data_IF_290132379401
#
_entry.id   IF_290132379401
#
_cell.length_a   1.000
_cell.length_b   1.000
_cell.length_c   1.000
_cell.angle_alpha   90.00
_cell.angle_beta   90.00
_cell.angle_gamma   90.00
#
_symmetry.space_group_name_H-M   'P 1'
#
loop_
_entity.id
_entity.type
_entity.pdbx_description
1 polymer ?
#
# COMPACT_ATOMS: atom_id res chain seq x y z
N UNK A 1 23.41 49.37 -62.51
CA UNK A 1 24.72 48.79 -61.78
C UNK A 1 24.81 47.72 -61.34
N UNK A 2 25.44 46.70 -61.41
CA UNK A 2 25.47 45.61 -61.79
C UNK A 2 26.53 45.08 -60.52
N UNK A 3 26.31 44.79 -59.12
CA UNK A 3 27.22 43.83 -58.55
C UNK A 3 26.86 42.51 -58.68
N UNK A 4 29.07 41.71 -58.27
CA UNK A 4 29.18 40.33 -58.84
C UNK A 4 28.45 39.18 -57.87
N UNK A 5 28.20 37.94 -58.56
CA UNK A 5 27.97 36.72 -57.98
C UNK A 5 29.61 36.25 -57.71
N UNK A 6 29.76 35.68 -56.44
CA UNK A 6 31.01 34.50 -55.86
C UNK A 6 30.70 33.37 -55.94
N UNK A 7 31.53 32.38 -56.79
CA UNK A 7 30.77 30.76 -56.42
C UNK A 7 31.62 30.51 -55.16
N UNK A 8 31.03 29.29 -54.66
CA UNK A 8 31.60 28.12 -53.44
C UNK A 8 31.21 27.21 -53.74
N UNK A 9 31.95 26.32 -54.51
CA UNK A 9 32.25 24.48 -54.74
C UNK A 9 33.17 24.28 -53.62
N UNK A 10 32.56 22.92 -52.71
CA UNK A 10 33.14 22.07 -52.36
C UNK A 10 34.47 21.40 -51.93
N UNK A 11 34.62 20.47 -51.29
CA UNK A 11 35.59 19.30 -50.69
C UNK A 11 37.56 19.46 -50.66
N UNK A 12 37.58 19.25 -49.43
CA UNK A 12 37.16 18.18 -48.20
C UNK A 12 38.07 18.36 -47.53
N UNK A 13 38.92 17.24 -46.72
CA UNK A 13 37.59 15.60 -45.78
C UNK A 13 38.44 16.18 -44.47
N UNK A 14 37.29 15.27 -43.54
CA UNK A 14 36.75 15.11 -42.39
C UNK A 14 38.03 14.49 -41.56
N UNK A 15 37.97 14.07 -40.45
CA UNK A 15 36.79 14.52 -39.39
C UNK A 15 37.59 15.01 -37.90
N UNK A 16 36.79 14.86 -37.16
CA UNK A 16 37.29 15.19 -35.40
C UNK A 16 36.35 15.44 -34.30
N UNK A 17 35.33 14.48 -33.71
CA UNK A 17 34.94 14.73 -32.87
C UNK A 17 33.73 15.72 -32.39
N UNK A 18 32.29 15.08 -32.13
CA UNK A 18 31.44 16.24 -31.55
C UNK A 18 31.20 15.39 -29.95
N UNK A 19 31.53 15.60 -28.88
CA UNK A 19 31.59 15.44 -27.45
C UNK A 19 30.28 14.74 -27.45
N UNK A 20 30.39 13.84 -26.47
CA UNK A 20 29.16 12.91 -26.32
C UNK A 20 27.78 12.70 -26.10
N UNK A 21 26.96 11.91 -26.96
CA UNK A 21 26.00 11.65 -26.25
C UNK A 21 26.11 11.07 -24.61
N UNK A 22 25.06 11.79 -23.95
CA UNK A 22 25.21 11.44 -22.92
C UNK A 22 24.20 10.46 -22.38
N UNK A 23 24.01 9.02 -21.84
CA UNK A 23 23.27 8.18 -22.61
C UNK A 23 22.24 8.52 -21.51
N UNK A 24 21.37 8.48 -22.42
CA UNK A 24 19.71 8.19 -21.88
C UNK A 24 19.57 7.63 -20.79
N UNK A 25 19.10 7.74 -19.43
CA UNK A 25 18.95 7.02 -18.16
C UNK A 25 17.90 5.92 -18.82
N UNK A 26 18.45 4.67 -18.86
CA UNK A 26 18.14 3.42 -19.49
C UNK A 26 16.50 3.38 -18.20
N UNK A 27 15.62 3.64 -18.82
CA UNK A 27 14.53 3.13 -17.82
C UNK A 27 14.33 1.65 -17.98
N UNK A 28 14.94 1.27 -17.02
CA UNK A 28 14.45 -0.31 -17.21
C UNK A 28 12.93 -0.69 -16.85
N UNK A 29 12.36 -1.45 -17.77
CA UNK A 29 10.83 -1.55 -17.40
C UNK A 29 10.62 -2.16 -16.46
N UNK A 30 10.26 -1.71 -15.32
CA UNK A 30 9.83 -2.42 -13.88
C UNK A 30 8.80 -3.61 -14.51
N UNK A 31 9.68 -5.07 -14.28
CA UNK A 31 9.66 -6.36 -14.25
C UNK A 31 8.13 -6.34 -13.97
N UNK A 32 6.79 -6.10 -14.46
CA UNK A 32 5.31 -6.64 -14.22
C UNK A 32 4.97 -7.94 -13.55
N UNK A 33 6.07 -8.74 -13.77
CA UNK A 33 6.17 -10.03 -12.66
C UNK A 33 6.17 -9.74 -11.02
N UNK A 34 6.69 -8.63 -10.59
CA UNK A 34 6.76 -8.54 -9.48
C UNK A 34 5.61 -7.65 -8.79
N UNK A 35 5.12 -7.02 -9.45
CA UNK A 35 3.40 -6.85 -9.15
C UNK A 35 2.78 -8.28 -9.08
N UNK A 36 3.15 -9.06 -7.99
CA UNK A 36 2.16 -10.11 -7.16
C UNK A 36 1.36 -9.04 -6.44
N UNK A 37 0.40 -8.97 -7.92
CA UNK A 37 -1.36 -8.71 -6.94
C UNK A 37 -1.32 -9.83 -5.38
N UNK A 38 -1.23 -9.25 -5.07
CA UNK A 38 -1.26 -9.85 -3.33
C UNK A 38 -3.19 -10.11 -3.36
N UNK A 39 -3.28 -10.70 -4.32
CA UNK A 39 -4.69 -11.15 -4.39
C UNK A 39 -5.42 -10.98 -3.12
N UNK A 40 -6.33 -10.03 -2.56
CA UNK A 40 -6.35 -10.09 -1.13
C UNK A 40 -7.42 -11.17 -1.42
N UNK A 41 -6.74 -12.45 -0.48
CA UNK A 41 -7.02 -13.55 -0.95
C UNK A 41 -8.59 -13.80 -0.48
N UNK A 42 -9.56 -13.93 -1.30
CA UNK A 42 -10.80 -13.69 -1.26
C UNK A 42 -11.33 -13.71 0.32
N UNK A 43 -11.27 -12.94 0.95
CA UNK A 43 -12.04 -13.17 2.30
C UNK A 43 -13.25 -13.69 1.92
N UNK A 44 -12.92 -14.91 2.27
CA UNK A 44 -14.01 -16.29 2.23
C UNK A 44 -14.71 -15.82 3.23
N UNK A 45 -16.03 -15.38 3.02
CA UNK A 45 -17.04 -14.85 4.03
C UNK A 45 -18.04 -15.51 5.01
N UNK A 46 -16.83 -17.23 4.76
CA UNK A 46 -17.96 -17.66 6.28
C UNK A 46 -16.88 -17.89 7.33
N UNK A 47 -17.13 -16.62 7.88
CA UNK A 47 -16.99 -15.87 9.10
C UNK A 47 -17.76 -16.62 9.83
N UNK A 48 -18.17 -17.78 10.43
CA UNK A 48 -18.83 -18.41 10.82
C UNK A 48 -18.81 -19.13 12.41
N UNK A 49 -17.49 -19.28 12.30
CA UNK A 49 -16.34 -19.14 13.28
C UNK A 49 -15.81 -18.31 14.22
N UNK A 50 -15.39 -18.39 15.54
CA UNK A 50 -14.62 -17.20 15.99
C UNK A 50 -13.21 -17.19 15.46
N UNK A 51 -12.72 -18.40 15.16
CA UNK A 51 -11.41 -18.53 14.56
C UNK A 51 -11.07 -17.76 13.65
N UNK A 52 -12.39 -17.86 12.13
CA UNK A 52 -11.77 -17.07 10.98
C UNK A 52 -12.55 -15.52 11.44
N UNK A 53 -13.35 -15.19 12.56
CA UNK A 53 -13.58 -13.87 12.70
C UNK A 53 -12.04 -13.09 13.08
N UNK A 54 -11.08 -13.95 13.96
CA UNK A 54 -10.16 -13.24 14.42
C UNK A 54 -9.24 -13.58 13.03
N UNK A 55 -9.02 -14.19 12.27
CA UNK A 55 -7.96 -14.42 11.34
C UNK A 55 -8.39 -12.71 10.48
N UNK A 56 -9.70 -12.98 10.42
CA UNK A 56 -9.87 -11.81 9.51
C UNK A 56 -9.96 -10.52 9.77
N UNK A 57 -10.21 -10.25 11.00
CA UNK A 57 -9.34 -8.64 11.86
C UNK A 57 -7.93 -8.89 11.77
N UNK A 58 -7.43 -9.74 12.13
CA UNK A 58 -5.74 -9.57 11.94
C UNK A 58 -5.06 -9.24 10.28
N UNK A 59 -5.69 -10.20 9.14
CA UNK A 59 -5.80 -9.70 8.18
C UNK A 59 -6.00 -8.16 7.77
N UNK A 60 -6.86 -7.71 7.82
CA UNK A 60 -7.30 -6.74 7.91
C UNK A 60 -6.29 -5.85 8.92
N UNK A 61 -5.87 -5.60 10.01
CA UNK A 61 -5.16 -4.96 10.80
C UNK A 61 -3.70 -4.81 9.58
N UNK A 62 -3.24 -5.85 9.65
CA UNK A 62 -1.66 -6.29 8.57
C UNK A 62 -2.34 -4.91 7.32
N UNK A 63 -3.49 -5.45 6.32
CA UNK A 63 -3.58 -4.37 4.99
C UNK A 63 -3.38 -2.88 5.82
N UNK A 64 -4.03 -2.72 6.84
CA UNK A 64 -4.61 -1.26 6.98
C UNK A 64 -3.16 -0.63 7.33
N UNK A 65 -2.03 -1.15 7.88
CA UNK A 65 -1.00 -1.11 8.67
C UNK A 65 -0.03 -0.92 7.01
N UNK A 66 -0.04 -1.90 5.82
CA UNK A 66 0.87 -2.25 4.69
C UNK A 66 0.29 -0.65 3.91
N UNK A 67 -0.91 -0.34 4.11
CA UNK A 67 -1.51 0.88 3.60
C UNK A 67 -0.56 2.58 4.14
N UNK A 68 -0.78 2.13 5.28
CA UNK A 68 0.32 3.48 5.79
C UNK A 68 1.49 3.56 5.23
N UNK A 69 2.70 2.08 5.56
CA UNK A 69 3.80 2.08 4.81
C UNK A 69 3.75 2.84 3.32
N UNK A 70 2.77 2.42 2.42
CA UNK A 70 2.40 2.51 1.41
C UNK A 70 2.12 3.89 1.16
N UNK A 71 1.51 4.87 2.01
CA UNK A 71 1.43 6.29 1.62
C UNK A 71 2.53 6.59 1.94
N UNK A 72 3.45 6.68 3.15
CA UNK A 72 3.92 7.68 3.34
C UNK A 72 5.71 7.16 2.46
N UNK A 73 5.61 5.99 1.73
CA UNK A 73 6.74 6.00 0.68
C UNK A 73 6.31 6.51 -0.45
N UNK A 74 4.90 7.04 -1.12
CA UNK A 74 4.10 7.57 -1.76
C UNK A 74 4.90 9.15 -1.50
N UNK A 75 4.05 9.39 -0.19
CA UNK A 75 5.14 11.38 0.02
C UNK A 75 6.66 11.13 -0.32
N UNK A 76 6.84 10.13 0.26
CA UNK A 76 8.49 10.49 -0.33
C UNK A 76 9.61 10.35 -1.38
N UNK A 77 8.60 9.61 -2.38
CA UNK A 77 8.44 9.90 -3.75
C UNK A 77 8.00 11.09 -4.66
N UNK A 78 7.00 11.58 -3.79
CA UNK A 78 6.71 12.75 -4.29
C UNK A 78 7.61 13.65 -4.21
N UNK A 79 8.13 14.12 -2.75
CA UNK A 79 9.11 15.23 -2.29
C UNK A 79 10.35 14.96 -2.56
N UNK A 80 10.62 13.64 -3.52
CA UNK A 80 11.91 13.50 -4.32
C UNK A 80 12.04 14.33 -5.57
N UNK A 81 10.99 14.37 -5.86
CA UNK A 81 10.12 15.24 -7.32
C UNK A 81 10.02 16.73 -7.27
N UNK A 82 10.16 16.81 -6.20
CA UNK A 82 10.02 18.73 -5.54
C UNK A 82 8.48 18.61 -5.72
N UNK A 83 7.68 17.04 -5.42
CA UNK A 83 6.07 18.33 -5.56
C UNK A 83 5.52 18.54 -4.03
N UNK A 84 4.90 19.65 -3.97
CA UNK A 84 4.83 20.27 -2.86
C UNK A 84 2.94 20.73 -2.75
N UNK A 85 2.96 20.71 -1.70
CA UNK A 85 1.55 21.58 -1.08
C UNK A 85 0.02 20.26 -1.34
N UNK A 86 -1.04 20.99 -1.50
CA UNK A 86 -2.14 20.22 -0.94
C UNK A 86 -2.13 18.91 -1.49
N UNK A 87 -1.51 18.11 -2.15
CA UNK A 87 -1.32 17.03 -2.73
C UNK A 87 -0.56 16.38 -1.81
N UNK A 88 0.38 16.52 -0.80
CA UNK A 88 1.17 15.63 0.28
C UNK A 88 0.42 16.03 1.56
N UNK A 89 -0.34 17.16 1.67
CA UNK A 89 -1.47 17.17 2.55
C UNK A 89 -2.18 16.49 2.59
N UNK A 90 -2.89 16.11 1.62
CA UNK A 90 -4.06 14.57 1.53
C UNK A 90 -3.59 13.27 1.89
N UNK A 91 -2.31 13.22 1.26
CA UNK A 91 -1.29 11.47 1.45
C UNK A 91 -1.32 12.01 2.78
N UNK A 92 -0.69 12.95 3.78
CA UNK A 92 -0.66 12.72 5.11
C UNK A 92 -1.94 12.27 6.04
N UNK A 93 -3.06 13.51 5.36
CA UNK A 93 -4.87 12.56 6.24
C UNK A 93 -5.14 11.27 5.84
N UNK A 94 -5.17 10.88 4.64
CA UNK A 94 -5.02 9.22 4.11
C UNK A 94 -3.98 8.19 4.96
N UNK A 95 -2.61 8.64 5.69
CA UNK A 95 -2.00 8.09 6.34
C UNK A 95 -2.38 8.08 7.75
N UNK A 96 -3.36 9.12 8.11
CA UNK A 96 -3.78 8.91 9.41
C UNK A 96 -5.31 8.31 9.50
N UNK A 97 -5.92 8.78 8.25
CA UNK A 97 -6.82 7.94 8.34
C UNK A 97 -6.85 5.65 8.62
N UNK A 98 -5.79 5.80 7.85
CA UNK A 98 -5.39 4.45 7.61
C UNK A 98 -4.67 3.96 9.04
N UNK A 99 -3.87 4.73 9.49
CA UNK A 99 -3.36 4.06 11.11
C UNK A 99 -4.39 4.19 12.19
N UNK A 100 -5.69 4.94 12.01
CA UNK A 100 -6.80 4.96 12.41
C UNK A 100 -7.51 3.70 12.44
N UNK A 101 -8.15 2.83 11.13
CA UNK A 101 -8.33 2.19 10.44
C UNK A 101 -7.81 0.67 11.35
N UNK A 102 -6.40 0.80 10.98
CA UNK A 102 -5.31 -0.28 12.22
C UNK A 102 -5.94 -0.65 13.43
N UNK A 103 -6.02 0.59 14.21
CA UNK A 103 -6.43 1.13 15.55
C UNK A 103 -7.42 0.28 15.85
N UNK A 104 -8.70 0.60 14.83
CA UNK A 104 -9.81 0.09 15.08
C UNK A 104 -9.71 -1.67 14.76
N UNK A 105 -9.21 -2.25 13.81
CA UNK A 105 -9.11 -3.70 13.76
C UNK A 105 -8.23 -4.19 14.83
N UNK A 106 -7.45 -3.34 15.73
CA UNK A 106 -6.85 -4.30 16.70
C UNK A 106 -7.90 -4.06 17.89
N UNK A 107 -8.60 -3.26 18.01
CA UNK A 107 -9.83 -3.26 19.40
C UNK A 107 -10.56 -4.29 18.33
N UNK A 108 -10.94 -4.27 17.57
CA UNK A 108 -11.88 -5.81 17.30
C UNK A 108 -11.19 -7.16 17.58
N UNK A 109 -9.94 -7.07 17.22
CA UNK A 109 -9.08 -8.56 17.85
C UNK A 109 -8.92 -8.77 19.22
N UNK A 110 -9.09 -7.47 19.63
CA UNK A 110 -9.45 -7.54 21.49
C UNK A 110 -10.78 -8.09 21.38
N UNK A 111 -11.91 -7.47 21.04
CA UNK A 111 -13.01 -7.61 21.47
C UNK A 111 -13.34 -9.16 21.37
N UNK A 112 -12.76 -9.76 20.06
CA UNK A 112 -12.80 -10.93 19.85
C UNK A 112 -12.51 -12.15 20.65
N UNK A 113 -10.96 -11.85 21.27
CA UNK A 113 -10.38 -12.43 22.14
C UNK A 113 -10.69 -12.77 23.23
N UNK A 114 -11.65 -11.84 23.76
CA UNK A 114 -12.56 -11.75 25.14
C UNK A 114 -13.67 -12.83 24.92
N UNK A 115 -13.90 -13.72 23.80
CA UNK A 115 -14.75 -14.35 23.60
C UNK A 115 -14.55 -15.72 23.98
N UNK A 116 -13.34 -16.22 24.10
CA UNK A 116 -12.61 -17.09 24.30
C UNK A 116 -12.55 -17.27 25.95
N UNK A 117 -12.45 -16.55 26.49
CA UNK A 117 -13.48 -16.69 27.98
C UNK A 117 -14.35 -17.09 28.10
N UNK A 118 -15.20 -16.74 27.30
CA UNK A 118 -16.68 -17.04 27.70
C UNK A 118 -17.07 -18.45 26.80
N UNK A 119 -16.44 -18.67 25.96
CA UNK A 119 -16.62 -20.47 25.62
C UNK A 119 -15.38 -21.33 26.45
N UNK A 120 -14.41 -20.86 27.31
CA UNK A 120 -13.81 -21.69 27.85
C UNK A 120 -14.85 -21.91 29.41
N UNK A 121 -15.35 -20.63 29.69
CA UNK A 121 -16.40 -21.01 31.02
C UNK A 121 -17.49 -21.60 30.41
N UNK A 122 -17.75 -21.50 29.52
CA UNK A 122 -18.68 -23.01 29.10
C UNK A 122 -18.34 -24.56 29.10
N UNK A 123 -17.06 -24.17 28.48
CA UNK A 123 -16.39 -25.81 28.55
C UNK A 123 -16.09 -26.53 30.14
N UNK A 124 -15.69 -25.27 30.86
CA UNK A 124 -15.28 -25.79 31.88
C UNK A 124 -16.78 -26.81 32.69
N UNK A 125 -17.73 -25.92 32.57
CA UNK A 125 -19.16 -26.12 33.39
C UNK A 125 -20.30 -26.65 32.44
N UNK A 126 -20.25 -27.87 31.51
CA UNK A 126 -21.24 -28.27 31.07
C UNK A 126 -22.55 -28.69 31.37
N UNK A 127 -22.41 -28.49 32.96
CA UNK A 127 -23.68 -28.64 33.63
C UNK A 127 -24.33 -27.25 34.15
N UNK A 128 -23.44 -26.38 33.80
CA UNK A 128 -24.23 -24.62 34.59
C UNK A 128 -25.39 -24.95 34.06
N UNK A 129 -26.91 -24.54 34.49
CA UNK A 129 -27.89 -24.23 33.90
C UNK A 129 -27.79 -23.29 32.86
N UNK A 130 -28.92 -22.61 31.70
CA UNK A 130 -28.35 -21.86 30.90
C UNK A 130 -28.34 -20.39 31.47
N UNK A 131 -28.05 -19.58 30.03
CA UNK A 131 -27.15 -17.88 30.55
C UNK A 131 -28.21 -17.35 31.53
N UNK A 132 -29.64 -18.06 30.70
CA UNK A 132 -31.05 -17.26 30.63
C UNK A 132 -31.30 -17.36 32.23
N UNK A 133 -31.03 -19.05 32.81
CA UNK A 133 -31.35 -18.93 34.31
C UNK A 133 -30.91 -18.73 35.25
N UNK A 134 -29.05 -18.24 34.84
CA UNK A 134 -28.25 -17.84 35.85
C UNK A 134 -27.99 -15.87 36.05
N UNK A 135 -28.54 -16.01 34.65
CA UNK A 135 -28.50 -14.14 34.87
C UNK A 135 -29.91 -13.72 35.13
N UNK A 136 -31.14 -14.24 35.15
CA UNK A 136 -32.36 -13.54 35.76
C UNK A 136 -32.80 -12.34 34.91
N UNK A 137 -32.58 -12.29 33.72
CA UNK A 137 -32.57 -11.54 32.39
C UNK A 137 -33.74 -11.88 31.51
#
# INVERSE_FOLDING_TARGET
MADPQTPAPGQGPAPETAPADEPLATVTPINSRMVQEDTVSAINGETHTLAAAKQYAAEMTKAAGAAVASIEQSIAHLQAREVTGPVLDRLAEASELAAALQAKFVEVSTLLAGQDVVAEAYAAVPHAGSKKFLTQE
#
